data_IF_871072707444
#
_entry.id   IF_871072707444
#
_cell.length_a   1.000
_cell.length_b   1.000
_cell.length_c   1.000
_cell.angle_alpha   90.00
_cell.angle_beta   90.00
_cell.angle_gamma   90.00
#
_symmetry.space_group_name_H-M   'P 1'
#
loop_
_entity.id
_entity.type
_entity.pdbx_description
1 polymer ?
#
# COMPACT_ATOMS: atom_id res chain seq x y z
N UNK A 1 -8.21 -23.30 6.46
CA UNK A 1 -6.49 -22.87 6.77
C UNK A 1 -7.29 -21.14 7.24
N UNK A 2 -6.88 -20.55 8.32
CA UNK A 2 -6.83 -19.39 8.35
C UNK A 2 -5.53 -18.81 7.91
N UNK A 3 -5.41 -18.01 6.78
CA UNK A 3 -4.36 -17.44 6.18
C UNK A 3 -4.35 -16.20 7.52
N UNK A 4 -2.67 -15.81 7.96
CA UNK A 4 -2.43 -15.16 8.89
C UNK A 4 -1.99 -14.10 7.98
N UNK A 5 -2.85 -13.13 8.61
CA UNK A 5 -2.62 -11.62 8.10
C UNK A 5 -1.55 -11.15 7.85
N UNK A 6 -0.73 -10.89 6.85
CA UNK A 6 0.62 -9.76 6.92
C UNK A 6 0.35 -8.39 8.02
N UNK A 7 1.51 -7.55 8.05
CA UNK A 7 1.59 -6.58 8.96
C UNK A 7 0.65 -5.73 8.05
N UNK A 8 1.24 -5.55 6.64
CA UNK A 8 0.22 -4.91 5.75
C UNK A 8 -0.84 -5.15 5.58
N UNK A 9 -1.90 -6.20 5.71
CA UNK A 9 -2.89 -6.34 5.63
C UNK A 9 -3.86 -5.96 7.05
N UNK A 10 -3.00 -5.84 8.13
CA UNK A 10 -3.38 -5.30 9.39
C UNK A 10 -3.33 -4.09 9.32
N UNK A 11 -2.47 -3.48 8.86
CA UNK A 11 -2.39 -1.69 8.24
C UNK A 11 -3.20 -1.17 6.79
N UNK A 12 -3.38 -1.68 6.67
CA UNK A 12 -4.01 -1.52 4.84
C UNK A 12 -5.77 -0.43 5.28
N UNK A 13 -6.19 -0.44 6.51
CA UNK A 13 -6.80 0.59 6.38
C UNK A 13 -6.31 1.99 6.09
N UNK A 14 -5.04 2.21 7.27
CA UNK A 14 -4.61 3.37 6.87
C UNK A 14 -3.66 3.64 5.62
N UNK A 15 -2.84 2.41 5.02
CA UNK A 15 -2.64 2.61 3.62
C UNK A 15 -3.55 3.27 2.86
N UNK A 16 -4.70 2.56 2.47
CA UNK A 16 -5.34 2.75 2.18
C UNK A 16 -6.47 4.24 1.69
N UNK A 17 -6.12 4.41 2.87
CA UNK A 17 -6.84 6.28 3.08
C UNK A 17 -5.23 6.96 2.70
N UNK A 18 -4.49 6.74 2.65
CA UNK A 18 -3.72 7.99 2.22
C UNK A 18 -2.64 7.33 0.64
N UNK A 19 -3.59 6.58 0.15
CA UNK A 19 -2.93 5.95 -1.12
C UNK A 19 -2.83 7.49 -2.15
N UNK A 20 -3.91 7.88 -2.39
CA UNK A 20 -4.38 8.74 -3.08
C UNK A 20 -3.75 9.87 -3.14
N UNK A 21 -3.18 10.31 -1.94
CA UNK A 21 -2.28 11.29 -2.00
C UNK A 21 -1.16 10.58 -1.70
N UNK A 22 -0.69 9.30 -1.97
CA UNK A 22 0.75 9.42 -2.35
C UNK A 22 1.14 8.36 -3.51
N UNK A 23 0.11 7.85 -4.00
CA UNK A 23 -0.27 7.66 -5.55
C UNK A 23 -0.79 8.40 -6.51
N UNK A 24 -0.80 9.69 -7.25
CA UNK A 24 -1.50 10.17 -8.27
C UNK A 24 -2.37 9.09 -9.50
N UNK A 25 -1.81 8.17 -9.71
CA UNK A 25 -2.33 7.39 -10.77
C UNK A 25 -2.92 5.86 -10.38
N UNK A 26 -3.05 5.86 -8.66
CA UNK A 26 -4.16 5.40 -8.31
C UNK A 26 -5.46 6.00 -7.82
N UNK A 27 -6.58 5.10 -8.19
CA UNK A 27 -8.03 5.75 -8.08
C UNK A 27 -8.94 4.42 -6.82
N UNK A 28 -9.88 5.18 -6.36
CA UNK A 28 -10.30 4.42 -5.52
C UNK A 28 -10.96 2.80 -5.90
N UNK A 29 -11.51 3.15 -7.90
CA UNK A 29 -11.92 1.89 -8.41
C UNK A 29 -10.52 0.94 -8.07
N UNK A 30 -9.22 1.21 -7.99
CA UNK A 30 -8.15 0.09 -8.05
C UNK A 30 -7.96 -0.35 -7.01
N UNK A 31 -8.03 0.63 -5.92
CA UNK A 31 -8.07 0.01 -4.45
C UNK A 31 -9.20 -1.05 -4.01
N UNK A 32 -10.10 -0.85 -4.52
CA UNK A 32 -11.41 -1.92 -4.27
C UNK A 32 -11.11 -2.94 -4.96
N UNK A 33 -10.09 -3.42 -5.58
CA UNK A 33 -9.25 -4.66 -6.39
C UNK A 33 -8.63 -5.01 -4.97
N UNK A 34 -8.13 -4.32 -4.12
CA UNK A 34 -6.88 -4.91 -3.53
C UNK A 34 -8.04 -5.31 -1.96
N UNK A 35 -8.78 -4.21 -1.79
CA UNK A 35 -9.36 -4.80 -0.95
C UNK A 35 -10.22 -6.08 -0.66
N UNK A 36 -10.48 -6.69 -2.01
CA UNK A 36 -10.79 -7.94 -2.19
C UNK A 36 -9.37 -9.22 -2.29
N UNK A 37 -8.40 -8.98 -2.27
CA UNK A 37 -7.15 -9.62 -2.04
C UNK A 37 -7.03 -10.37 -1.30
N UNK A 38 -6.83 -12.06 -1.27
CA UNK A 38 -6.27 -12.66 -0.69
C UNK A 38 -4.94 -12.17 0.86
N UNK A 39 -3.96 -11.59 -0.16
CA UNK A 39 -2.40 -10.66 -0.20
C UNK A 39 -2.84 -9.47 -0.75
N UNK A 40 -2.94 -8.72 0.27
CA UNK A 40 -3.25 -7.33 -0.27
C UNK A 40 -1.70 -6.65 -0.18
N UNK A 41 -1.30 -6.93 0.17
CA UNK A 41 0.51 -6.44 -0.13
C UNK A 41 0.96 -6.61 -1.40
N UNK A 42 0.80 -8.23 -2.13
CA UNK A 42 1.01 -8.73 -3.52
C UNK A 42 0.17 -8.03 -4.43
N UNK A 43 -0.90 -7.67 -4.17
CA UNK A 43 -1.62 -7.44 -5.22
C UNK A 43 -1.77 -5.67 -5.18
N UNK A 44 -1.21 -5.11 -4.22
CA UNK A 44 -0.64 -3.34 -4.13
C UNK A 44 0.69 -3.57 -4.31
N UNK A 45 1.36 -4.09 -4.47
CA UNK A 45 2.31 -4.41 -5.42
C UNK A 45 2.28 -3.90 -6.55
N UNK A 46 1.57 -5.51 -7.55
CA UNK A 46 1.24 -5.34 -8.54
C UNK A 46 0.71 -4.32 -9.18
N UNK A 47 -0.36 -3.50 -8.59
CA UNK A 47 -0.42 -2.25 -8.78
C UNK A 47 0.00 -1.67 -9.43
N UNK A 48 1.08 -0.99 -8.46
CA UNK A 48 1.97 -0.02 -8.27
C UNK A 48 3.08 -0.42 -9.70
N UNK A 49 3.60 -1.99 -10.24
CA UNK A 49 3.99 -2.46 -11.40
C UNK A 49 3.03 -1.92 -12.66
N UNK A 50 1.89 -2.19 -12.34
CA UNK A 50 1.13 -1.67 -13.68
C UNK A 50 0.67 -0.36 -14.14
N UNK A 51 0.66 0.77 -13.27
CA UNK A 51 0.60 2.07 -13.05
C UNK A 51 1.86 2.60 -13.60
N UNK A 52 2.95 2.43 -13.15
CA UNK A 52 3.72 3.00 -12.38
C UNK A 52 5.35 2.61 -13.55
N UNK A 53 4.89 1.22 -13.66
CA UNK A 53 6.40 0.58 -14.38
C UNK A 53 7.22 0.11 -13.62
N UNK A 54 6.61 -0.45 -12.58
CA UNK A 54 7.75 -0.46 -11.51
C UNK A 54 8.68 -1.59 -11.19
N UNK A 55 9.52 -1.98 -11.04
CA UNK A 55 9.95 -3.74 -10.41
C UNK A 55 9.76 -3.55 -9.12
N UNK A 56 9.05 -4.98 -9.03
CA UNK A 56 8.68 -5.78 -7.71
C UNK A 56 9.36 -4.99 -6.51
N UNK A 57 11.00 -4.73 -6.61
CA UNK A 57 11.29 -4.27 -5.64
C UNK A 57 11.61 -2.57 -5.47
N UNK A 58 11.02 -2.13 -6.55
CA UNK A 58 11.04 -0.41 -6.21
C UNK A 58 9.33 0.21 -6.07
N UNK A 59 8.34 -0.85 -6.37
CA UNK A 59 7.29 -0.86 -5.40
C UNK A 59 7.29 -1.32 -4.20
N UNK A 60 8.25 -2.30 -4.13
CA UNK A 60 8.25 -2.57 -2.18
C UNK A 60 8.58 -1.05 -1.46
N UNK A 61 9.92 -0.93 -1.99
CA UNK A 61 10.76 0.40 -2.00
C UNK A 61 9.90 1.65 -1.66
N UNK A 62 9.00 2.02 -2.51
CA UNK A 62 8.54 3.08 -2.76
C UNK A 62 7.30 3.37 -1.41
N UNK A 63 6.54 1.99 -1.13
CA UNK A 63 5.71 1.62 -0.24
C UNK A 63 6.14 2.02 1.13
N UNK A 64 6.95 1.08 1.63
CA UNK A 64 7.90 1.67 2.27
C UNK A 64 8.53 2.58 3.14
N UNK A 65 9.12 3.46 2.06
CA UNK A 65 9.73 4.78 2.09
C UNK A 65 8.13 6.37 2.22
N UNK A 66 6.98 6.12 1.95
CA UNK A 66 6.08 6.56 1.94
C UNK A 66 5.18 5.91 3.90
N UNK A 67 5.46 4.58 3.77
CA UNK A 67 5.07 4.82 5.53
C UNK A 67 5.52 4.89 6.25
N UNK A 68 7.27 5.24 6.23
CA UNK A 68 8.41 5.41 6.93
C UNK A 68 7.99 6.93 7.44
N UNK A 69 7.83 7.66 5.90
CA UNK A 69 7.49 9.11 6.02
C UNK A 69 5.97 9.66 7.09
N UNK A 70 5.50 8.75 6.63
CA UNK A 70 4.00 8.78 7.01
C UNK A 70 3.91 8.78 8.49
N UNK A 71 4.86 7.30 9.46
CA UNK A 71 4.68 6.72 10.47
C UNK A 71 5.88 7.88 11.79
N UNK A 72 6.63 8.56 10.72
CA UNK A 72 7.54 9.91 11.72
C UNK A 72 6.81 11.07 11.40
N UNK A 73 6.15 11.69 10.56
CA UNK A 73 5.60 13.06 10.57
C UNK A 73 4.49 12.86 11.70
N UNK A 74 3.62 11.68 11.93
CA UNK A 74 2.58 11.43 12.77
C UNK A 74 3.24 11.04 14.39
N UNK A 75 4.68 10.55 14.63
CA UNK A 75 5.17 9.92 16.35
C UNK A 75 5.84 11.53 16.34
N UNK A 76 6.19 13.06 15.50
CA UNK A 76 7.03 13.82 15.97
C UNK A 76 5.58 14.85 16.18
N UNK A 77 4.44 14.75 15.86
CA UNK A 77 3.25 15.14 16.13
C UNK A 77 2.63 15.10 17.06
N UNK A 78 2.86 14.13 17.58
CA UNK A 78 2.29 13.56 19.21
C UNK A 78 2.99 14.04 20.30
#
# INVERSE_FOLDING_TARGET
MKVQKSKFDQKWKTIRGRTIEWFDLLGEHDLKKVDKAVDKQDKFVTLLQVKYGYTRQQAAEEINKRWTAFYLANKIGA
#
